data_IF_354516974455
#
_entry.id   IF_354516974455
#
_cell.length_a   1.000
_cell.length_b   1.000
_cell.length_c   1.000
_cell.angle_alpha   90.00
_cell.angle_beta   90.00
_cell.angle_gamma   90.00
#
_symmetry.space_group_name_H-M   'P 1'
#
loop_
_entity.id
_entity.type
_entity.pdbx_description
1 polymer ?
#
# COMPACT_ATOMS: atom_id res chain seq x y z
N UNK A 1 7.19 -24.45 -8.89
CA UNK A 1 6.78 -24.72 -7.85
C UNK A 1 5.48 -23.15 -7.66
N UNK A 2 4.38 -23.98 -7.12
CA UNK A 2 3.34 -22.90 -6.58
C UNK A 2 3.74 -22.00 -5.33
N UNK A 3 4.03 -21.32 -5.24
CA UNK A 3 3.61 -20.27 -3.98
C UNK A 3 2.57 -20.33 -3.28
N UNK A 4 2.21 -21.35 -2.43
CA UNK A 4 1.16 -21.52 -1.71
C UNK A 4 1.39 -20.22 -0.99
N UNK A 5 0.04 -19.00 -1.35
CA UNK A 5 -0.09 -18.07 -0.33
C UNK A 5 -0.80 -18.13 1.07
N UNK A 6 -0.75 -18.52 1.86
CA UNK A 6 -0.95 -18.76 3.34
C UNK A 6 -2.71 -17.57 3.52
N UNK A 7 -3.56 -18.16 3.93
CA UNK A 7 -4.51 -17.01 4.47
C UNK A 7 -3.93 -16.44 5.43
N UNK A 8 -4.64 -15.02 5.35
CA UNK A 8 -4.08 -13.85 6.48
C UNK A 8 -4.19 -14.05 7.77
N UNK A 9 -5.31 -15.02 8.29
CA UNK A 9 -5.42 -15.64 9.35
C UNK A 9 -4.05 -16.51 9.77
N UNK A 10 -3.40 -17.59 8.85
CA UNK A 10 -2.57 -18.10 9.24
C UNK A 10 -1.06 -17.86 8.64
N UNK A 11 -0.89 -16.19 8.19
CA UNK A 11 0.23 -16.11 8.19
C UNK A 11 0.96 -15.30 8.99
N UNK A 12 1.98 -14.95 9.70
CA UNK A 12 2.95 -14.32 10.65
C UNK A 12 2.90 -12.62 10.22
N UNK A 13 2.94 -12.17 10.82
CA UNK A 13 2.79 -10.67 10.53
C UNK A 13 3.33 -9.90 11.14
N UNK A 14 4.07 -8.52 10.78
CA UNK A 14 5.08 -8.01 11.45
C UNK A 14 4.80 -6.53 11.41
N UNK A 15 5.31 -5.27 12.28
CA UNK A 15 4.95 -4.57 11.82
C UNK A 15 6.10 -3.37 11.57
N UNK A 16 6.25 -2.48 10.36
CA UNK A 16 7.09 -1.90 9.27
C UNK A 16 6.80 -0.35 10.48
N UNK A 17 7.61 -0.09 10.58
CA UNK A 17 7.62 1.73 10.86
C UNK A 17 8.72 2.87 9.98
N UNK A 18 8.28 3.56 9.46
CA UNK A 18 8.79 4.32 8.55
C UNK A 18 8.88 5.87 9.90
N UNK A 19 10.29 5.65 9.97
CA UNK A 19 10.46 6.74 11.29
C UNK A 19 10.56 8.44 11.33
N UNK A 20 10.64 8.95 9.94
CA UNK A 20 11.08 10.12 9.62
C UNK A 20 9.08 10.95 9.42
N UNK A 21 8.47 10.29 9.00
CA UNK A 21 7.22 11.35 8.74
C UNK A 21 6.20 10.56 10.07
N UNK A 22 6.79 9.17 10.23
CA UNK A 22 5.63 8.62 11.73
C UNK A 22 4.73 7.79 10.49
N UNK A 23 5.09 6.58 9.58
CA UNK A 23 4.01 5.38 9.10
C UNK A 23 4.14 4.67 9.89
N UNK A 24 2.96 3.88 10.18
CA UNK A 24 3.25 2.61 10.45
C UNK A 24 2.07 1.83 9.42
N UNK A 25 2.73 0.39 9.39
CA UNK A 25 1.91 -0.70 8.51
C UNK A 25 1.88 -1.76 8.87
N UNK A 26 1.26 -2.82 9.30
CA UNK A 26 1.41 -4.71 9.10
C UNK A 26 1.21 -5.14 7.99
N UNK A 27 2.99 -6.12 7.36
CA UNK A 27 2.70 -6.29 6.74
C UNK A 27 3.11 -8.48 7.16
N UNK A 28 2.65 -9.08 6.66
CA UNK A 28 2.83 -10.28 6.61
C UNK A 28 4.01 -10.77 6.36
N UNK A 29 4.82 -11.37 7.08
CA UNK A 29 6.42 -11.10 6.92
C UNK A 29 6.91 -12.34 5.92
N UNK A 30 5.86 -13.70 5.97
CA UNK A 30 6.19 -14.70 5.69
C UNK A 30 6.88 -14.72 3.74
N UNK A 31 5.61 -13.71 3.50
CA UNK A 31 5.22 -13.21 2.18
C UNK A 31 6.10 -12.03 1.31
N UNK A 32 6.59 -11.53 2.39
CA UNK A 32 7.86 -10.55 2.13
C UNK A 32 8.99 -10.42 2.36
N UNK A 33 9.67 -11.06 1.86
CA UNK A 33 10.71 -11.69 2.39
C UNK A 33 12.03 -11.05 1.79
N UNK A 34 11.83 -10.49 0.70
CA UNK A 34 13.25 -9.96 0.25
C UNK A 34 12.98 -8.06 0.31
N UNK A 35 13.47 -7.80 0.92
CA UNK A 35 14.00 -6.40 1.52
C UNK A 35 14.35 -5.43 0.21
N UNK A 36 14.27 -4.74 -0.64
CA UNK A 36 14.49 -4.47 -1.80
C UNK A 36 15.11 -2.60 -1.55
N UNK A 37 14.79 -2.44 -0.50
CA UNK A 37 15.56 -0.71 -0.38
C UNK A 37 14.54 0.03 -0.27
N UNK A 38 14.97 1.52 -0.29
CA UNK A 38 13.88 2.65 -0.26
C UNK A 38 13.30 2.50 -1.19
N UNK A 39 11.64 3.62 -1.03
CA UNK A 39 10.97 3.73 -1.97
C UNK A 39 11.21 4.97 -2.83
N UNK A 40 10.92 4.69 -3.42
CA UNK A 40 11.16 6.13 -4.30
C UNK A 40 10.42 7.31 -4.63
N UNK A 41 8.74 6.67 -3.97
CA UNK A 41 7.85 7.21 -4.05
C UNK A 41 7.66 8.50 -2.50
N UNK A 42 8.59 8.48 -1.56
CA UNK A 42 8.60 8.98 -0.34
C UNK A 42 9.88 8.33 0.64
N UNK A 43 9.81 9.11 1.66
CA UNK A 43 9.99 7.89 2.98
C UNK A 43 9.72 6.95 3.16
N UNK A 44 10.28 6.09 3.07
CA UNK A 44 9.69 4.48 3.23
C UNK A 44 10.65 3.18 2.53
N UNK A 45 10.27 2.13 2.36
CA UNK A 45 11.02 0.94 1.76
C UNK A 45 9.78 -0.27 1.18
N UNK A 46 10.66 -0.67 0.10
CA UNK A 46 10.30 -1.70 -0.66
C UNK A 46 10.44 -3.29 0.13
N UNK A 47 9.13 -3.68 -0.59
CA UNK A 47 9.61 -5.55 -0.04
C UNK A 47 8.62 -6.15 -0.95
N UNK A 48 9.86 -7.40 -1.32
CA UNK A 48 9.40 -8.27 -2.82
C UNK A 48 8.76 -10.05 -2.10
N UNK A 49 7.98 -10.30 -2.39
CA UNK A 49 7.78 -11.95 -2.73
C UNK A 49 9.02 -12.28 -3.48
N UNK A 50 9.57 -13.56 -2.68
CA UNK A 50 11.29 -14.27 -3.68
C UNK A 50 10.61 -14.50 -4.66
N UNK A 51 9.75 -14.75 -5.67
CA UNK A 51 9.56 -14.95 -7.00
C UNK A 51 9.28 -13.68 -7.53
N UNK A 52 9.25 -12.41 -6.82
CA UNK A 52 9.03 -11.29 -7.78
C UNK A 52 7.64 -10.89 -8.03
N UNK A 53 6.99 -11.88 -7.95
CA UNK A 53 5.41 -11.43 -8.59
C UNK A 53 4.73 -10.75 -7.58
N UNK A 54 4.65 -10.26 -6.60
CA UNK A 54 3.97 -9.88 -5.49
C UNK A 54 5.27 -8.87 -4.88
N UNK A 55 4.80 -6.94 -4.51
CA UNK A 55 5.35 -6.13 -4.47
C UNK A 55 4.56 -5.36 -3.09
N UNK A 56 5.31 -4.99 -1.94
CA UNK A 56 4.71 -3.66 -1.33
C UNK A 56 5.45 -3.01 -1.07
N UNK A 57 5.48 -1.53 -1.41
CA UNK A 57 5.76 -0.46 -1.08
C UNK A 57 5.19 0.43 -0.26
N UNK A 58 5.62 0.65 1.07
CA UNK A 58 5.26 1.89 1.62
C UNK A 58 6.10 2.97 2.14
N UNK A 59 5.10 3.73 2.44
CA UNK A 59 6.00 5.60 2.08
C UNK A 59 5.02 6.56 2.73
N UNK A 60 6.13 7.14 3.18
CA UNK A 60 5.04 8.72 3.68
C UNK A 60 5.58 9.99 2.95
N UNK A 61 4.56 11.11 2.72
CA UNK A 61 4.94 12.21 1.77
C UNK A 61 4.83 13.48 2.56
N UNK A 62 5.17 14.11 2.64
CA UNK A 62 4.86 15.67 2.95
C UNK A 62 3.74 16.15 1.92
N UNK A 63 2.25 16.53 2.02
CA UNK A 63 1.06 16.79 1.63
C UNK A 63 1.65 18.84 1.60
N UNK A 64 2.65 18.87 1.09
CA UNK A 64 2.99 20.76 1.02
C UNK A 64 2.01 21.37 -0.04
N UNK A 65 1.63 20.83 -1.11
CA UNK A 65 0.51 21.00 -1.47
C UNK A 65 -1.19 20.96 -1.09
N UNK A 66 -1.30 20.82 0.20
CA UNK A 66 -2.18 20.98 1.21
C UNK A 66 -3.61 20.13 0.01
N UNK A 67 -3.22 18.95 -0.56
CA UNK A 67 -3.84 18.45 -1.51
C UNK A 67 -5.00 17.34 -1.22
N UNK A 68 -6.42 17.34 -1.30
CA UNK A 68 -7.23 16.56 -0.88
C UNK A 68 -7.02 15.32 -1.38
N UNK A 69 -7.35 13.90 -1.16
CA UNK A 69 -7.88 12.56 -1.80
C UNK A 69 -7.93 12.80 -3.19
N UNK A 70 -9.13 13.33 -3.33
CA UNK A 70 -9.32 13.31 -4.64
C UNK A 70 -8.40 14.30 -5.73
N UNK A 71 -7.94 15.18 -4.96
CA UNK A 71 -6.90 16.35 -5.85
C UNK A 71 -5.53 15.30 -6.24
N UNK A 72 -5.07 14.78 -5.22
CA UNK A 72 -3.93 13.95 -5.13
C UNK A 72 -4.07 13.01 -6.19
N UNK A 73 -5.23 11.63 -6.22
CA UNK A 73 -5.49 10.56 -6.80
C UNK A 73 -5.72 11.41 -8.15
N UNK A 74 -6.34 12.43 -8.52
CA UNK A 74 -6.55 13.14 -10.24
C UNK A 74 -5.38 12.90 -10.62
N UNK A 75 -3.94 13.58 -9.69
CA UNK A 75 -2.76 14.29 -10.28
C UNK A 75 -1.83 12.99 -10.39
N UNK A 76 -1.71 12.23 -9.38
CA UNK A 76 -0.77 10.98 -9.52
C UNK A 76 -1.16 9.61 -10.14
N UNK A 77 -2.63 9.63 -10.72
CA UNK A 77 -3.13 8.64 -11.32
C UNK A 77 -3.80 8.67 -12.51
N UNK A 78 -2.98 9.83 -13.03
CA UNK A 78 -3.85 9.95 -14.43
C UNK A 78 -2.90 9.05 -15.79
N UNK A 79 -3.29 7.79 -15.91
CA UNK A 79 -2.82 7.37 -16.76
C UNK A 79 -3.71 6.85 -17.83
N UNK A 80 -3.54 7.61 -19.46
CA UNK A 80 -4.73 7.91 -20.45
C UNK A 80 -4.13 5.93 -20.56
N UNK A 81 -6.29 5.69 -20.74
CA UNK A 81 -6.04 4.19 -21.23
C UNK A 81 -6.19 2.93 -19.98
N UNK A 82 -5.90 3.34 -18.67
CA UNK A 82 -6.04 2.64 -17.80
C UNK A 82 -7.27 3.02 -17.20
N UNK A 83 -8.26 1.59 -17.32
CA UNK A 83 -9.78 2.00 -16.34
C UNK A 83 -9.15 1.59 -15.30
N UNK A 84 -9.68 2.13 -14.02
CA UNK A 84 -9.62 1.37 -12.96
C UNK A 84 -10.91 0.73 -12.84
N UNK A 85 -10.63 -0.64 -11.60
CA UNK A 85 -11.77 -1.73 -11.48
C UNK A 85 -12.04 -0.95 -10.29
N UNK A 86 -11.63 -0.66 -9.65
CA UNK A 86 -11.94 0.20 -8.18
C UNK A 86 -11.43 1.41 -7.49
N UNK A 87 -12.76 2.34 -7.13
CA UNK A 87 -12.16 3.77 -6.96
C UNK A 87 -13.00 3.95 -5.28
N UNK A 88 -12.39 3.98 -4.29
CA UNK A 88 -12.93 4.79 -3.32
C UNK A 88 -12.30 5.79 -3.36
N UNK A 89 -12.97 7.42 -2.72
CA UNK A 89 -12.56 8.03 -2.66
C UNK A 89 -12.95 8.80 -1.13
N UNK A 90 -12.41 9.45 -0.43
CA UNK A 90 -13.17 10.13 1.25
C UNK A 90 -12.74 11.55 1.26
N UNK A 91 -13.24 12.14 2.01
CA UNK A 91 -12.41 13.35 2.66
C UNK A 91 -10.97 13.18 3.34
N UNK A 92 -10.75 11.64 4.02
CA UNK A 92 -9.08 11.21 4.39
C UNK A 92 -8.02 10.39 3.63
N UNK A 93 -8.92 9.45 2.92
CA UNK A 93 -8.24 8.92 2.39
C UNK A 93 -8.32 8.02 0.58
N UNK A 94 -7.59 7.83 -0.36
CA UNK A 94 -8.58 7.11 -1.78
C UNK A 94 -7.71 5.63 -1.45
N UNK A 95 -8.69 4.81 -2.25
CA UNK A 95 -8.05 3.57 -2.44
C UNK A 95 -8.35 3.06 -3.88
N UNK A 96 -7.62 2.74 -4.27
CA UNK A 96 -7.87 2.48 -6.08
C UNK A 96 -6.94 0.66 -6.27
N UNK A 97 -7.32 0.31 -7.38
CA UNK A 97 -7.02 -0.73 -7.89
C UNK A 97 -7.35 -1.08 -9.28
N UNK A 98 -6.39 -1.46 -9.87
CA UNK A 98 -6.66 -1.98 -11.53
C UNK A 98 -5.89 -3.04 -11.77
N UNK A 99 -6.20 -4.09 -12.86
CA UNK A 99 -5.88 -5.42 -13.16
C UNK A 99 -5.05 -5.07 -14.75
N UNK A 100 -3.96 -5.63 -14.78
CA UNK A 100 -3.18 -5.27 -15.77
C UNK A 100 -1.89 -6.58 -15.85
N UNK A 101 -2.40 -6.84 -17.46
CA UNK A 101 -2.06 -8.34 -17.73
C UNK A 101 -1.56 -9.34 -16.61
N UNK A 102 -2.89 -9.94 -15.54
CA UNK A 102 -2.56 -11.05 -14.61
C UNK A 102 -2.19 -10.56 -13.59
N UNK A 103 -1.53 -8.92 -13.03
CA UNK A 103 -1.55 -8.46 -12.38
C UNK A 103 -2.46 -7.56 -11.61
N UNK A 104 -3.10 -8.00 -10.21
CA UNK A 104 -3.80 -6.55 -9.33
C UNK A 104 -2.70 -5.73 -9.21
N UNK A 105 -3.05 -4.21 -9.08
CA UNK A 105 -2.22 -3.01 -8.50
C UNK A 105 -3.44 -2.43 -8.06
N UNK A 106 -2.69 -2.37 -6.63
CA UNK A 106 -3.58 -1.21 -5.04
C UNK A 106 -2.83 -0.63 -4.49
N UNK A 107 -3.35 0.84 -4.49
CA UNK A 107 -2.78 1.53 -3.92
C UNK A 107 -4.21 2.61 -2.73
N UNK A 108 -3.42 2.51 -1.90
CA UNK A 108 -3.97 3.30 -0.49
C UNK A 108 -3.03 4.31 -0.35
N UNK A 109 -3.78 5.43 -0.10
CA UNK A 109 -2.92 6.64 0.79
C UNK A 109 -4.03 7.59 1.62
N UNK A 110 -3.75 7.34 3.50
CA UNK A 110 -4.31 7.62 3.95
C UNK A 110 -3.84 9.75 4.51
N UNK A 111 -4.30 10.78 4.46
CA UNK A 111 -4.47 11.49 4.76
C UNK A 111 -3.92 12.10 6.33
N UNK A 112 -3.39 12.18 7.32
CA UNK A 112 -3.52 12.62 8.60
C UNK A 112 -4.39 14.34 8.35
N UNK A 113 -5.39 14.69 9.58
CA UNK A 113 -5.26 15.73 9.27
C UNK A 113 -4.63 16.46 10.85
N UNK A 114 -4.32 15.33 11.77
CA UNK A 114 -3.30 16.39 12.99
C UNK A 114 -1.63 16.75 12.54
N UNK A 115 -0.97 16.29 11.84
CA UNK A 115 0.24 16.44 11.52
C UNK A 115 0.45 17.54 10.70
N UNK A 116 -0.29 18.73 10.04
CA UNK A 116 -0.28 19.20 8.76
C UNK A 116 0.18 18.81 7.56
N UNK A 117 -0.56 17.51 7.13
CA UNK A 117 -0.16 17.10 5.84
C UNK A 117 1.06 16.17 5.46
N UNK A 118 1.07 14.88 6.67
CA UNK A 118 1.71 13.46 6.06
C UNK A 118 0.47 12.65 5.30
N UNK A 119 1.17 12.10 3.76
CA UNK A 119 0.22 11.25 3.13
C UNK A 119 0.94 9.93 3.96
N UNK A 120 0.30 9.23 4.16
CA UNK A 120 0.75 7.97 4.76
C UNK A 120 0.34 6.87 3.69
N UNK A 121 1.19 6.07 2.53
CA UNK A 121 0.69 5.38 1.41
C UNK A 121 1.60 3.78 1.50
N UNK A 122 0.65 2.90 0.23
CA UNK A 122 1.12 1.64 0.66
C UNK A 122 0.77 1.40 -1.19
N UNK A 123 1.72 1.23 -1.90
CA UNK A 123 1.33 0.32 -3.33
C UNK A 123 1.82 -0.91 -3.01
N UNK A 124 0.58 -1.72 -3.93
CA UNK A 124 0.82 -3.70 -3.51
C UNK A 124 0.37 -4.42 -4.86
N UNK A 125 1.08 -4.57 -5.47
CA UNK A 125 0.97 -5.84 -6.40
C UNK A 125 0.78 -7.31 -6.28
N UNK A 126 0.02 -7.84 -7.04
CA UNK A 126 0.11 -8.97 -6.73
C UNK A 126 -0.99 -9.66 -8.07
N UNK A 127 -0.83 -11.50 -8.14
CA UNK A 127 -1.29 -12.38 -9.13
C UNK A 127 -2.66 -12.14 -8.90
N UNK A 128 -3.23 -11.28 -9.74
CA UNK A 128 -5.16 -11.88 -10.08
C UNK A 128 -5.29 -13.11 -9.72
N UNK A 129 -4.44 -14.24 -10.27
CA UNK A 129 -4.93 -15.50 -9.79
C UNK A 129 -4.96 -15.83 -8.59
N UNK A 130 -4.52 -14.87 -7.57
CA UNK A 130 -3.98 -15.22 -5.77
C UNK A 130 -5.21 -14.26 -5.63
N UNK A 131 -6.19 -13.55 -6.12
CA UNK A 131 -7.04 -12.88 -5.47
C UNK A 131 -7.79 -13.20 -4.84
N UNK A 132 -8.35 -13.87 -4.36
CA UNK A 132 -9.26 -14.89 -2.87
C UNK A 132 -8.22 -14.90 -1.47
N UNK A 133 -7.21 -14.89 -1.99
CA UNK A 133 -5.90 -14.96 -0.63
C UNK A 133 -5.73 -13.77 -0.14
N UNK A 134 -5.46 -12.69 -1.65
CA UNK A 134 -5.07 -11.64 -1.21
C UNK A 134 -5.88 -10.73 -0.49
N UNK A 135 -7.33 -10.95 -0.57
CA UNK A 135 -8.42 -9.87 -0.41
C UNK A 135 -8.07 -9.62 1.55
N UNK A 136 -8.21 -10.92 2.06
CA UNK A 136 -8.06 -10.94 3.03
C UNK A 136 -6.85 -10.18 3.93
N UNK A 137 -5.55 -10.00 3.19
CA UNK A 137 -4.54 -9.10 3.03
C UNK A 137 -4.28 -8.23 3.05
N UNK A 138 -5.05 -7.63 1.77
CA UNK A 138 -4.72 -6.38 1.53
C UNK A 138 -5.94 -5.68 2.54
N UNK A 139 -6.89 -6.41 2.82
CA UNK A 139 -7.61 -5.53 4.37
C UNK A 139 -7.09 -5.08 5.30
N UNK A 140 -6.65 -6.29 5.74
CA UNK A 140 -5.47 -6.40 6.89
C UNK A 140 -4.63 -5.05 6.94
N UNK A 141 -3.75 -5.61 5.65
CA UNK A 141 -2.93 -3.93 5.24
C UNK A 141 -3.08 -2.62 5.10
N UNK A 142 -4.39 -2.32 4.92
CA UNK A 142 -5.31 -1.12 4.66
C UNK A 142 -5.54 -1.21 5.91
N UNK A 143 -6.25 -1.42 7.15
CA UNK A 143 -6.54 -1.30 7.88
C UNK A 143 -5.77 -0.40 9.23
N UNK A 144 -4.21 -1.45 8.93
CA UNK A 144 -3.05 -1.04 10.04
C UNK A 144 -2.77 0.07 9.05
N UNK A 145 -2.37 0.33 7.85
CA UNK A 145 -2.13 1.91 7.32
C UNK A 145 -2.15 3.02 8.04
N UNK A 146 -1.48 3.61 8.72
CA UNK A 146 -1.89 4.89 9.62
C UNK A 146 -0.35 5.57 10.22
N UNK A 147 -0.90 6.67 11.02
CA UNK A 147 0.28 7.66 11.64
C UNK A 147 0.73 6.54 12.64
N UNK A 148 2.19 6.55 13.30
CA UNK A 148 2.57 5.97 14.38
C UNK A 148 2.25 7.03 15.86
N UNK A 149 1.26 6.02 16.22
CA UNK A 149 0.63 6.89 17.72
C UNK A 149 2.28 7.11 18.45
N UNK A 150 2.45 8.62 18.88
CA UNK A 150 3.05 8.91 20.25
C UNK A 150 2.45 8.69 21.28
N UNK A 151 2.98 7.62 21.77
CA UNK A 151 1.97 7.54 23.40
C UNK A 151 2.53 8.78 24.02
#
# INVERSE_FOLDING_TARGET
MACLVRPAAAQEWTTFVEPQLGTRLELPSEVFTVHEGRSIKGFGEEFIRSDGLAALAVYSQRNLRRETPATYLKRNYRTPGQAMDYVRVTGSFFAVSAVHEGTIYYSRCNFSRRSSGTIHCFDLKYPAQEKRVWDDIVTRISRSLGPLERG
#
